data_IF_346983888122
#
_entry.id   IF_346983888122
#
_cell.length_a   1.000
_cell.length_b   1.000
_cell.length_c   1.000
_cell.angle_alpha   90.00
_cell.angle_beta   90.00
_cell.angle_gamma   90.00
#
_symmetry.space_group_name_H-M   'P 1'
#
loop_
_entity.id
_entity.type
_entity.pdbx_description
1 polymer ?
#
# COMPACT_ATOMS: atom_id res chain seq x y z
N UNK A 1 -8.25 -8.09 7.80
CA UNK A 1 -8.84 -9.10 6.62
C UNK A 1 -7.28 -9.53 6.15
N UNK A 2 -6.26 -8.75 4.83
CA UNK A 2 -4.89 -9.29 5.00
C UNK A 2 -4.56 -10.37 5.25
N UNK A 3 -4.52 -10.29 6.42
CA UNK A 3 -3.31 -11.11 7.59
C UNK A 3 -4.40 -12.40 7.45
N UNK A 4 -5.23 -12.98 7.03
CA UNK A 4 -6.45 -14.18 7.08
C UNK A 4 -5.78 -14.53 5.66
N UNK A 5 -5.74 -13.64 4.58
CA UNK A 5 -5.56 -14.45 3.04
C UNK A 5 -3.98 -14.84 3.12
N UNK A 6 -3.26 -14.11 4.01
CA UNK A 6 -1.36 -14.25 4.14
C UNK A 6 -1.20 -15.64 4.76
N UNK A 7 -2.52 -16.00 6.01
CA UNK A 7 -2.32 -17.45 6.27
C UNK A 7 -2.03 -18.12 5.77
N UNK A 8 -3.69 -18.21 4.81
CA UNK A 8 -4.17 -19.36 4.39
C UNK A 8 -2.99 -19.50 2.84
N UNK A 9 -2.10 -18.63 2.40
CA UNK A 9 -1.29 -18.52 1.59
C UNK A 9 -0.08 -19.00 2.10
N UNK A 10 0.22 -19.31 3.64
CA UNK A 10 1.18 -20.01 3.81
C UNK A 10 1.33 -20.88 4.56
N UNK A 11 -0.04 -21.56 5.14
CA UNK A 11 -0.63 -23.35 6.42
C UNK A 11 -1.68 -23.88 5.09
N UNK A 12 -2.23 -23.04 4.13
CA UNK A 12 -3.02 -23.45 3.18
C UNK A 12 -4.43 -24.22 3.57
N UNK A 13 -4.75 -23.55 4.82
CA UNK A 13 -5.95 -23.93 5.97
C UNK A 13 -6.88 -23.25 5.71
N UNK A 14 -8.06 -23.49 4.93
CA UNK A 14 -9.13 -22.89 4.25
C UNK A 14 -10.02 -22.53 5.92
N UNK A 15 -9.99 -22.65 6.88
CA UNK A 15 -10.72 -21.78 8.00
C UNK A 15 -10.11 -20.27 8.03
N UNK A 16 -9.22 -19.74 7.57
CA UNK A 16 -8.85 -18.48 7.25
C UNK A 16 -9.54 -17.91 6.00
N UNK A 17 -10.03 -18.56 5.23
CA UNK A 17 -10.78 -17.99 4.00
C UNK A 17 -12.04 -17.50 4.61
N UNK A 18 -12.31 -19.02 5.25
CA UNK A 18 -13.61 -18.54 6.25
C UNK A 18 -13.76 -17.35 6.78
N UNK A 19 -12.58 -16.98 7.88
CA UNK A 19 -13.18 -15.43 8.97
C UNK A 19 -12.58 -14.47 8.03
N UNK A 20 -11.90 -14.35 6.45
CA UNK A 20 -11.94 -13.60 5.65
C UNK A 20 -12.93 -13.27 4.81
N UNK A 21 -14.28 -14.04 4.58
CA UNK A 21 -15.73 -13.93 4.55
C UNK A 21 -16.42 -13.39 5.37
N UNK A 22 -16.10 -14.15 6.86
CA UNK A 22 -17.22 -13.16 7.73
C UNK A 22 -16.93 -11.70 7.75
N UNK A 23 -15.69 -11.55 8.07
CA UNK A 23 -14.95 -9.44 7.88
C UNK A 23 -15.56 -8.97 6.77
N UNK A 24 -15.43 -9.74 5.27
CA UNK A 24 -15.43 -8.96 4.21
C UNK A 24 -17.55 -8.98 3.76
N UNK A 25 -18.02 -10.11 3.79
CA UNK A 25 -19.11 -9.86 3.91
C UNK A 25 -19.72 -8.58 4.57
N UNK A 26 -19.44 -8.35 6.09
CA UNK A 26 -19.54 -7.34 7.08
C UNK A 26 -19.30 -6.26 6.50
N UNK A 27 -17.85 -5.91 5.74
CA UNK A 27 -17.17 -4.50 5.23
C UNK A 27 -18.32 -4.35 3.64
N UNK A 28 -18.79 -5.27 3.04
CA UNK A 28 -19.94 -5.27 1.69
C UNK A 28 -21.28 -4.09 2.17
N UNK A 29 -21.50 -4.73 3.38
CA UNK A 29 -22.36 -4.98 3.74
C UNK A 29 -22.47 -2.82 4.00
N UNK A 30 -21.34 -2.30 3.89
CA UNK A 30 -21.07 -0.77 4.89
C UNK A 30 -20.68 -0.10 3.36
N UNK A 31 -20.70 -0.73 2.46
CA UNK A 31 -21.08 0.33 1.27
C UNK A 31 -22.28 1.59 0.81
N UNK A 32 -21.74 2.41 0.58
CA UNK A 32 -22.66 3.56 0.60
C UNK A 32 -24.26 3.55 -0.40
N UNK A 33 -23.83 2.69 -1.49
CA UNK A 33 -24.94 2.36 -2.36
C UNK A 33 -25.59 1.01 -1.57
N UNK A 34 -25.38 0.47 -0.86
CA UNK A 34 -26.15 -0.77 0.17
C UNK A 34 -26.69 0.20 1.54
N UNK A 35 -26.08 1.50 1.83
CA UNK A 35 -26.66 1.68 2.96
C UNK A 35 -28.06 2.96 2.48
N UNK A 36 -27.54 3.40 1.45
CA UNK A 36 -28.15 4.29 0.82
C UNK A 36 -28.26 5.77 1.51
N UNK A 37 -26.77 5.90 1.54
CA UNK A 37 -25.86 7.45 1.80
C UNK A 37 -25.08 7.51 0.76
N UNK A 38 -25.05 8.96 0.41
CA UNK A 38 -24.55 9.92 -0.53
C UNK A 38 -23.56 10.49 -0.29
N UNK A 39 -22.20 10.66 -1.03
CA UNK A 39 -21.39 11.58 -1.32
C UNK A 39 -21.73 13.17 -1.46
N UNK A 40 -20.57 14.20 -1.05
CA UNK A 40 -20.66 15.34 -1.47
C UNK A 40 -21.38 15.69 -2.97
N UNK A 41 -21.52 15.07 -3.61
CA UNK A 41 -22.24 15.15 -5.24
C UNK A 41 -23.55 14.48 -4.96
N UNK A 42 -23.92 14.25 -3.97
CA UNK A 42 -25.19 13.26 -3.78
C UNK A 42 -25.48 12.23 -4.48
N UNK A 43 -24.21 11.56 -4.69
CA UNK A 43 -24.64 9.81 -5.26
C UNK A 43 -23.90 9.10 -4.36
N UNK A 44 -25.24 7.90 -4.24
CA UNK A 44 -24.44 6.53 -3.84
C UNK A 44 -23.74 5.49 -4.47
N UNK A 45 -22.65 5.38 -4.12
CA UNK A 45 -21.50 4.39 -5.31
C UNK A 45 -21.41 3.56 -4.63
N UNK A 46 -20.83 2.61 -4.91
CA UNK A 46 -20.39 1.00 -4.44
C UNK A 46 -19.09 1.19 -3.96
N UNK A 47 -18.34 2.18 -3.64
CA UNK A 47 -17.49 2.36 -2.39
C UNK A 47 -17.81 2.89 -0.84
N UNK A 48 -16.95 3.60 0.01
CA UNK A 48 -17.26 3.51 1.31
C UNK A 48 -16.70 5.22 1.24
N UNK A 49 -17.27 6.16 2.02
CA UNK A 49 -17.18 7.58 1.96
C UNK A 49 -16.78 7.80 3.15
N UNK A 50 -15.65 8.53 3.39
CA UNK A 50 -15.14 8.85 4.38
C UNK A 50 -15.62 11.07 5.07
N UNK A 51 -15.10 11.18 5.87
CA UNK A 51 -15.47 12.52 6.37
C UNK A 51 -14.31 12.81 7.33
N UNK A 52 -14.07 14.22 7.37
CA UNK A 52 -13.33 14.97 9.11
C UNK A 52 -14.56 15.11 9.62
N UNK A 53 -14.33 14.40 11.42
CA UNK A 53 -15.34 15.64 11.64
C UNK A 53 -15.35 17.08 11.85
N UNK A 54 -16.50 17.88 11.96
CA UNK A 54 -16.54 19.51 12.03
C UNK A 54 -15.94 19.33 13.18
N UNK A 55 -15.08 20.45 13.17
CA UNK A 55 -14.19 21.16 13.98
C UNK A 55 -12.58 20.37 14.30
N UNK A 56 -12.83 19.28 13.49
CA UNK A 56 -11.07 18.48 13.28
C UNK A 56 -9.89 19.54 12.81
N UNK A 57 -9.12 19.88 13.60
CA UNK A 57 -7.91 21.01 13.21
C UNK A 57 -7.25 20.37 12.01
N UNK A 58 -6.74 21.13 10.77
CA UNK A 58 -6.42 21.06 9.34
C UNK A 58 -6.88 19.84 8.99
N UNK A 59 -8.52 19.77 8.66
CA UNK A 59 -9.37 18.53 7.94
C UNK A 59 -8.68 18.19 6.35
N UNK A 60 -8.31 17.04 6.64
CA UNK A 60 -8.12 16.78 5.18
C UNK A 60 -9.57 16.80 3.83
N UNK A 61 -10.44 16.75 4.78
CA UNK A 61 -11.81 16.69 3.69
C UNK A 61 -12.59 17.50 4.21
N UNK A 62 -13.04 19.09 3.59
CA UNK A 62 -13.56 20.14 4.25
C UNK A 62 -14.59 19.90 4.58
N UNK A 63 -15.18 21.14 5.50
CA UNK A 63 -17.23 21.26 5.98
C UNK A 63 -17.71 19.90 6.29
N UNK A 64 -16.85 19.08 7.07
CA UNK A 64 -17.86 18.12 7.57
C UNK A 64 -18.35 17.12 5.94
N UNK A 65 -17.90 17.08 5.17
CA UNK A 65 -18.34 16.63 3.80
C UNK A 65 -17.91 15.32 3.45
N UNK A 66 -18.65 14.51 2.81
CA UNK A 66 -18.47 12.84 2.64
C UNK A 66 -17.95 12.76 1.05
N UNK A 67 -16.82 12.05 1.09
CA UNK A 67 -15.83 11.64 -0.33
C UNK A 67 -16.09 10.28 -0.22
N UNK A 68 -15.50 10.05 -1.01
CA UNK A 68 -14.68 8.88 -1.46
C UNK A 68 -13.17 9.20 -2.51
N UNK A 69 -12.30 8.73 -1.46
CA UNK A 69 -10.99 8.46 -1.64
C UNK A 69 -10.08 7.40 -1.98
N UNK A 70 -9.14 7.44 -3.10
CA UNK A 70 -8.17 6.21 -3.85
C UNK A 70 -7.95 5.47 -2.57
N UNK A 71 -7.08 5.74 -1.23
CA UNK A 71 -6.39 5.45 -0.58
C UNK A 71 -7.54 4.08 0.05
N UNK A 72 -8.58 4.72 0.63
CA UNK A 72 -9.60 4.14 1.37
C UNK A 72 -9.68 3.24 0.57
N UNK A 73 -10.92 3.20 -0.61
CA UNK A 73 -10.97 2.47 -2.06
C UNK A 73 -9.97 1.47 -2.09
N UNK A 74 -8.62 1.63 -1.75
CA UNK A 74 -7.52 0.76 -2.48
C UNK A 74 -7.40 -0.23 -1.64
N UNK A 75 -7.48 0.11 -0.12
CA UNK A 75 -7.03 -0.30 1.02
C UNK A 75 -8.19 -1.44 1.39
N UNK A 76 -9.50 -0.86 1.59
CA UNK A 76 -10.68 -1.45 1.50
C UNK A 76 -10.39 -3.03 0.50
N UNK A 77 -10.78 -2.32 -1.04
CA UNK A 77 -11.29 -3.39 -2.27
C UNK A 77 -9.95 -4.26 -2.18
N UNK A 78 -8.45 -4.02 -2.02
CA UNK A 78 -7.49 -4.77 -2.13
C UNK A 78 -7.45 -6.35 -1.26
N UNK A 79 -8.31 -6.41 -0.62
CA UNK A 79 -7.69 -7.76 0.34
C UNK A 79 -9.63 -8.38 -0.48
N UNK A 80 -10.38 -7.72 -1.07
CA UNK A 80 -11.12 -8.82 -1.99
C UNK A 80 -10.92 -9.10 -2.90
N UNK A 81 -9.84 -8.30 -3.70
CA UNK A 81 -9.09 -8.57 -4.90
C UNK A 81 -8.10 -9.52 -4.90
N UNK A 82 -7.71 -9.87 -4.00
CA UNK A 82 -6.32 -10.97 -3.37
C UNK A 82 -7.28 -12.43 -2.85
N UNK A 83 -8.47 -11.98 -2.25
CA UNK A 83 -8.96 -13.10 -1.92
C UNK A 83 -9.53 -14.43 -3.63
N UNK A 84 -9.98 -12.97 -4.44
CA UNK A 84 -10.29 -13.43 -5.45
C UNK A 84 -9.56 -14.25 -6.51
N UNK A 85 -8.43 -13.52 -6.60
CA UNK A 85 -7.29 -14.26 -6.91
C UNK A 85 -6.71 -15.96 -6.43
N UNK A 86 -6.45 -15.65 -5.36
CA UNK A 86 -6.29 -16.96 -4.77
C UNK A 86 -7.15 -18.33 -5.09
N UNK A 87 -8.58 -17.70 -5.21
CA UNK A 87 -9.50 -18.99 -5.65
C UNK A 87 -9.45 -19.60 -7.35
N UNK A 88 -9.70 -17.98 -7.60
CA UNK A 88 -9.42 -18.32 -9.41
C UNK A 88 -8.01 -18.99 -9.51
N UNK A 89 -6.62 -19.06 -9.17
CA UNK A 89 -5.68 -19.72 -9.33
C UNK A 89 -5.56 -21.47 -9.12
N UNK A 90 -6.56 -21.60 -7.96
CA UNK A 90 -6.34 -22.64 -7.39
C UNK A 90 -8.02 -23.54 -8.05
N UNK A 91 -7.68 -24.77 -8.48
CA UNK A 91 -9.06 -25.55 -8.34
C UNK A 91 -9.71 -25.91 -7.14
N UNK A 92 -9.03 -26.46 -6.45
CA UNK A 92 -8.89 -26.94 -5.16
C UNK A 92 -10.06 -26.13 -4.26
N UNK A 93 -10.56 -24.72 -4.82
CA UNK A 93 -11.01 -23.55 -4.33
C UNK A 93 -12.35 -23.42 -4.61
N UNK A 94 -12.79 -24.52 -5.71
CA UNK A 94 -14.13 -24.15 -6.52
C UNK A 94 -15.42 -24.16 -5.53
N UNK A 95 -15.71 -24.57 -4.54
CA UNK A 95 -16.19 -24.13 -3.63
C UNK A 95 -16.49 -22.61 -3.16
N UNK A 96 -15.40 -21.88 -3.32
CA UNK A 96 -15.49 -20.24 -3.11
C UNK A 96 -16.04 -19.58 -3.98
N UNK A 97 -15.63 -20.43 -5.63
CA UNK A 97 -16.07 -19.32 -6.68
C UNK A 97 -16.95 -18.63 -6.91
N UNK A 98 -18.02 -18.90 -6.06
CA UNK A 98 -19.50 -18.06 -6.46
C UNK A 98 -18.76 -16.91 -5.21
N UNK A 99 -18.08 -17.14 -4.08
CA UNK A 99 -17.77 -15.55 -3.12
C UNK A 99 -16.48 -14.47 -3.68
N UNK A 100 -15.50 -15.04 -4.85
CA UNK A 100 -14.46 -14.87 -5.18
C UNK A 100 -15.18 -13.65 -6.76
N UNK A 101 -16.18 -14.17 -7.16
CA UNK A 101 -16.91 -13.34 -8.31
C UNK A 101 -17.35 -12.05 -7.84
N UNK A 102 -18.33 -12.31 -6.35
CA UNK A 102 -18.80 -11.34 -5.66
C UNK A 102 -17.36 -10.30 -5.11
N UNK A 103 -16.52 -10.62 -4.83
CA UNK A 103 -15.50 -9.59 -3.97
C UNK A 103 -14.95 -9.51 -5.47
N UNK A 104 -14.37 -9.77 -6.31
CA UNK A 104 -13.52 -9.38 -7.49
C UNK A 104 -14.62 -8.24 -7.98
N UNK A 105 -16.05 -8.64 -8.41
CA UNK A 105 -16.75 -7.23 -9.28
C UNK A 105 -17.04 -6.40 -7.74
N UNK A 106 -16.96 -6.63 -6.65
CA UNK A 106 -17.45 -5.69 -5.85
C UNK A 106 -16.04 -4.45 -5.68
N UNK A 107 -14.70 -5.19 -5.81
CA UNK A 107 -13.33 -4.22 -5.58
C UNK A 107 -13.66 -3.82 -7.27
N UNK A 108 -13.68 -4.12 -8.28
CA UNK A 108 -13.47 -3.76 -9.60
C UNK A 108 -14.23 -2.07 -9.54
N UNK A 109 -15.85 -1.97 -9.13
CA UNK A 109 -17.01 -1.94 -8.95
C UNK A 109 -16.67 0.03 -7.96
N UNK A 110 -15.88 -0.69 -6.95
CA UNK A 110 -15.10 0.24 -5.88
C UNK A 110 -14.19 1.46 -6.55
N UNK A 111 -13.13 0.40 -7.87
CA UNK A 111 -11.97 1.15 -8.44
C UNK A 111 -12.83 1.94 -9.19
N UNK A 112 -14.09 1.97 -9.75
CA UNK A 112 -14.67 2.46 -11.39
C UNK A 112 -14.99 3.65 -10.82
N UNK A 113 -15.64 3.83 -9.22
CA UNK A 113 -16.15 5.04 -8.79
C UNK A 113 -14.71 6.22 -8.92
N UNK A 114 -13.22 6.20 -9.61
CA UNK A 114 -12.19 6.84 -9.29
C UNK A 114 -11.65 7.15 -10.89
N UNK A 115 -13.02 6.37 -11.45
CA UNK A 115 -12.40 6.58 -12.77
C UNK A 115 -12.25 7.90 -13.90
N UNK A 116 -12.75 9.02 -13.31
CA UNK A 116 -12.64 10.21 -13.62
C UNK A 116 -11.37 10.88 -13.09
N UNK A 117 -10.73 10.09 -11.95
CA UNK A 117 -9.70 10.35 -11.10
C UNK A 117 -8.58 10.38 -11.84
N UNK A 118 -8.71 9.10 -12.82
CA UNK A 118 -7.81 8.89 -13.83
C UNK A 118 -7.03 9.62 -14.70
N UNK A 119 -6.01 10.17 -14.57
CA UNK A 119 -4.56 10.96 -15.58
C UNK A 119 -3.62 10.37 -16.24
N UNK A 120 -3.46 10.43 -17.57
CA UNK A 120 -2.21 10.07 -18.34
C UNK A 120 -1.51 11.07 -18.43
N UNK A 121 -0.25 10.32 -18.96
CA UNK A 121 1.05 11.82 -19.59
C UNK A 121 1.84 11.03 -20.03
N UNK A 122 2.04 10.16 -21.64
CA UNK A 122 2.69 9.72 -22.56
C UNK A 122 2.69 8.32 -21.85
N UNK A 123 3.19 7.77 -21.28
CA UNK A 123 3.46 6.31 -20.92
C UNK A 123 3.15 6.06 -19.58
N UNK A 124 2.96 7.39 -18.34
CA UNK A 124 2.80 7.83 -17.51
C UNK A 124 1.52 7.65 -16.92
N UNK A 125 0.44 7.07 -15.58
CA UNK A 125 -0.35 7.62 -15.47
C UNK A 125 -0.30 7.47 -14.12
N UNK A 126 -1.39 8.60 -13.20
CA UNK A 126 -1.68 8.58 -11.74
C UNK A 126 -2.77 8.86 -11.65
N UNK A 127 -3.72 8.41 -10.37
CA UNK A 127 -5.03 9.26 -9.80
C UNK A 127 -4.98 10.57 -9.33
N UNK A 128 -6.03 11.50 -9.14
CA UNK A 128 -5.99 13.02 -8.90
C UNK A 128 -7.02 12.62 -7.42
N UNK A 129 -6.67 13.82 -6.59
CA UNK A 129 -8.00 14.16 -5.83
C UNK A 129 -8.64 14.96 -7.21
N UNK A 130 -9.82 14.49 -7.10
CA UNK A 130 -11.29 15.01 -8.54
C UNK A 130 -10.60 16.74 -8.00
N UNK A 131 -10.74 18.07 -8.93
CA UNK A 131 -10.74 18.96 -8.97
C UNK A 131 -12.09 19.21 -8.10
N UNK A 132 -12.53 20.24 -7.71
CA UNK A 132 -14.14 20.65 -6.35
C UNK A 132 -14.52 19.92 -5.62
N UNK A 133 -13.25 18.54 -5.80
CA UNK A 133 -13.92 17.67 -3.97
C UNK A 133 -13.57 18.33 -2.87
N UNK A 134 -14.30 18.03 -1.92
CA UNK A 134 -14.24 18.79 -0.79
C UNK A 134 -12.28 18.30 0.08
N UNK A 135 -11.96 17.77 -0.91
CA UNK A 135 -10.76 17.46 -0.28
C UNK A 135 -9.48 18.36 -0.18
N UNK A 136 -8.90 19.08 0.47
CA UNK A 136 -7.90 20.10 0.77
C UNK A 136 -7.40 20.56 -0.38
N UNK A 137 -6.55 19.75 -0.95
CA UNK A 137 -5.97 19.60 -2.43
C UNK A 137 -6.30 19.24 -3.20
N UNK A 138 -7.65 19.34 -3.81
CA UNK A 138 -8.23 19.05 -4.96
C UNK A 138 -7.54 19.13 -5.96
N UNK A 139 -7.78 18.60 -7.42
CA UNK A 139 -6.91 18.61 -8.26
C UNK A 139 -5.40 18.39 -8.88
N UNK A 140 -4.77 17.92 -7.22
CA UNK A 140 -3.73 17.66 -7.33
C UNK A 140 -3.53 16.02 -7.44
N UNK A 141 -2.18 15.43 -8.08
CA UNK A 141 -2.06 13.97 -8.41
C UNK A 141 -1.99 13.18 -6.30
N UNK A 142 -2.72 12.47 -6.23
CA UNK A 142 -2.69 11.78 -5.41
C UNK A 142 -1.03 11.39 -4.60
N UNK A 143 -0.47 11.32 -3.81
CA UNK A 143 1.07 10.91 -3.55
C UNK A 143 1.01 9.28 -3.61
N UNK A 144 2.47 9.21 -3.72
CA UNK A 144 2.96 7.90 -4.63
C UNK A 144 2.24 6.78 -3.74
N UNK A 145 2.39 6.62 -2.09
CA UNK A 145 1.89 5.39 -1.31
C UNK A 145 0.05 4.79 -2.00
N UNK A 146 -0.04 6.62 -2.28
CA UNK A 146 -2.04 5.91 -2.95
C UNK A 146 -2.16 5.49 -4.06
N UNK A 147 -1.29 5.80 -5.25
CA UNK A 147 -1.38 5.38 -6.80
C UNK A 147 -0.55 3.77 -6.46
N UNK A 148 0.30 3.90 -5.52
CA UNK A 148 0.72 2.54 -5.71
C UNK A 148 -0.38 1.50 -4.73
N UNK A 149 -0.88 2.08 -3.91
CA UNK A 149 -1.64 1.00 -3.24
C UNK A 149 -3.29 1.18 -4.10
N UNK A 150 -3.32 1.89 -4.96
CA UNK A 150 -4.59 1.73 -5.84
C UNK A 150 -3.73 0.65 -7.33
N UNK A 151 -2.48 0.43 -7.11
CA UNK A 151 -1.68 -0.23 -8.31
C UNK A 151 -1.99 -1.89 -7.81
N UNK A 152 -1.62 -1.74 -5.99
CA UNK A 152 -1.93 -3.40 -6.29
C UNK A 152 -3.66 -4.24 -5.80
N UNK A 153 -4.22 -3.11 -5.80
CA UNK A 153 -5.43 -3.40 -5.85
C UNK A 153 -5.74 -3.82 -7.63
N UNK A 154 -5.41 -3.24 -8.05
CA UNK A 154 -5.49 -3.03 -9.61
C UNK A 154 -4.99 -4.08 -10.06
N UNK A 155 -3.81 -4.73 -9.82
CA UNK A 155 -2.91 -5.95 -9.91
C UNK A 155 -3.83 -7.04 -10.10
N UNK A 156 -4.43 -7.45 -8.52
CA UNK A 156 -5.05 -8.75 -7.77
C UNK A 156 -6.13 -8.51 -8.78
N UNK A 157 -7.31 -7.94 -9.02
CA UNK A 157 -8.37 -7.32 -10.04
C UNK A 157 -7.84 -7.95 -11.37
N UNK A 158 -6.50 -7.85 -12.18
CA UNK A 158 -5.98 -7.74 -13.32
C UNK A 158 -5.65 -9.69 -13.12
N UNK A 159 -4.94 -10.45 -12.27
CA UNK A 159 -4.75 -11.59 -11.95
C UNK A 159 -5.68 -12.61 -11.95
N UNK A 160 -7.13 -12.21 -11.32
CA UNK A 160 -8.36 -12.65 -11.27
C UNK A 160 -9.12 -12.46 -12.62
N UNK A 161 -9.27 -11.69 -13.75
CA UNK A 161 -10.02 -11.28 -14.72
C UNK A 161 -9.66 -11.86 -15.76
N UNK A 162 -8.08 -10.77 -15.99
CA UNK A 162 -7.45 -10.68 -17.12
C UNK A 162 -7.50 -9.78 -17.59
N UNK A 163 -8.53 -8.68 -17.54
CA UNK A 163 -8.98 -7.39 -17.78
C UNK A 163 -7.70 -6.30 -18.50
N UNK A 164 -7.71 -6.28 -19.80
CA UNK A 164 -6.52 -5.49 -19.85
C UNK A 164 -6.32 -3.85 -19.67
N UNK A 165 -7.54 -3.05 -19.16
CA UNK A 165 -7.77 -2.04 -19.03
C UNK A 165 -7.06 -1.88 -17.46
N UNK A 166 -6.64 -2.84 -16.69
CA UNK A 166 -6.35 -2.52 -15.43
C UNK A 166 -4.42 -3.04 -15.65
N UNK A 167 -4.16 -3.79 -16.59
CA UNK A 167 -2.31 -3.99 -16.76
C UNK A 167 -2.33 -2.58 -17.65
N UNK A 168 -2.87 -1.94 -18.11
CA UNK A 168 -2.80 -0.83 -18.63
C UNK A 168 -2.34 0.39 -17.10
N UNK A 169 -3.47 0.53 -16.61
CA UNK A 169 -2.93 1.06 -15.43
C UNK A 169 -1.87 1.01 -14.61
N UNK A 170 -1.61 -0.37 -14.58
CA UNK A 170 -0.72 -1.34 -13.64
C UNK A 170 0.97 -0.21 -13.86
N UNK A 171 1.01 -0.67 -15.33
CA UNK A 171 1.95 -0.42 -16.28
C UNK A 171 2.70 0.87 -15.96
N UNK A 172 1.49 1.59 -16.08
CA UNK A 172 0.84 3.23 -15.99
C UNK A 172 2.13 3.94 -14.71
N UNK A 173 1.32 3.25 -13.71
CA UNK A 173 1.66 3.78 -12.19
C UNK A 173 2.99 3.29 -12.07
N UNK A 174 3.52 2.28 -12.65
CA UNK A 174 4.75 1.56 -12.35
C UNK A 174 5.84 2.25 -13.09
N UNK A 175 5.86 2.74 -13.87
CA UNK A 175 6.56 4.06 -14.65
C UNK A 175 6.54 5.35 -14.39
N UNK A 176 4.70 5.73 -14.05
CA UNK A 176 5.51 6.79 -13.33
C UNK A 176 6.22 6.97 -11.86
N UNK A 177 6.31 5.90 -11.15
CA UNK A 177 7.05 5.93 -10.23
C UNK A 177 8.48 5.08 -10.13
N UNK A 178 8.87 4.77 -10.89
CA UNK A 178 9.80 4.44 -11.75
C UNK A 178 11.03 5.72 -11.84
N UNK A 179 10.43 6.51 -12.32
CA UNK A 179 10.71 7.81 -12.65
C UNK A 179 11.37 8.46 -11.90
N UNK A 180 10.71 8.15 -10.65
CA UNK A 180 10.53 9.52 -9.50
C UNK A 180 11.47 8.72 -8.29
N UNK A 181 11.82 7.57 -8.67
CA UNK A 181 12.87 6.89 -7.66
C UNK A 181 14.75 7.18 -7.81
N UNK A 182 14.65 8.34 -6.89
CA UNK A 182 16.14 8.44 -6.48
C UNK A 182 16.92 7.67 -6.70
N UNK A 183 18.23 7.18 -6.87
CA UNK A 183 19.53 6.02 -6.43
C UNK A 183 20.16 7.19 -5.50
N UNK A 184 20.40 6.70 -4.43
CA UNK A 184 21.06 7.12 -3.64
C UNK A 184 22.55 6.32 -2.63
N UNK A 185 23.80 6.44 -3.69
CA UNK A 185 24.41 5.37 -3.61
C UNK A 185 23.60 3.79 -4.45
N UNK A 186 23.67 2.69 -3.60
CA UNK A 186 22.92 1.53 -3.96
C UNK A 186 21.28 1.74 -3.30
N UNK A 187 20.90 2.72 -2.82
CA UNK A 187 19.38 2.49 -1.91
C UNK A 187 18.17 3.76 -3.06
N UNK A 188 17.16 2.93 -3.30
CA UNK A 188 16.18 3.75 -3.84
C UNK A 188 15.52 4.41 -2.48
N UNK A 189 15.47 5.97 -2.78
CA UNK A 189 14.89 6.91 -1.99
C UNK A 189 13.94 7.61 -2.70
N UNK A 190 12.84 8.10 -2.06
CA UNK A 190 11.37 8.79 -3.44
C UNK A 190 10.93 9.77 -2.31
N UNK A 191 10.67 11.03 -2.71
CA UNK A 191 9.40 12.00 -2.20
C UNK A 191 8.05 11.21 -2.05
N UNK A 192 7.37 11.79 -0.93
CA UNK A 192 6.27 10.81 -0.14
C UNK A 192 5.01 11.93 -1.71
N UNK A 193 5.53 13.09 -2.21
CA UNK A 193 4.70 14.08 -3.32
C UNK A 193 5.55 13.79 -4.63
N UNK A 194 5.14 14.02 -5.44
CA UNK A 194 5.49 14.52 -6.46
C UNK A 194 4.88 15.55 -7.25
N UNK A 195 5.08 16.44 -8.50
CA UNK A 195 5.18 17.35 -9.04
C UNK A 195 4.03 18.43 -8.73
N UNK A 196 3.19 18.97 -8.41
CA UNK A 196 2.17 20.05 -7.38
C UNK A 196 2.40 19.71 -6.12
N UNK A 197 2.18 18.15 -5.42
CA UNK A 197 1.98 17.84 -4.16
C UNK A 197 3.83 18.12 -3.80
N UNK A 198 4.46 17.88 -4.10
CA UNK A 198 5.80 18.60 -4.09
C UNK A 198 6.50 19.81 -4.33
N UNK A 199 5.71 20.49 -5.34
CA UNK A 199 6.39 21.81 -5.41
C UNK A 199 5.71 22.57 -5.63
N UNK A 200 5.02 22.07 -5.01
CA UNK A 200 3.74 23.55 -4.53
C UNK A 200 2.67 24.19 -5.99
N UNK A 201 2.19 25.34 -5.82
CA UNK A 201 1.39 25.99 -6.83
C UNK A 201 0.92 27.31 -6.46
N UNK A 202 1.25 28.05 -6.88
CA UNK A 202 0.17 29.82 -7.13
C UNK A 202 -1.42 29.76 -7.42
N UNK A 203 -1.69 31.17 -7.07
CA UNK A 203 -2.99 31.63 -7.74
C UNK A 203 -3.57 30.96 -9.18
N UNK A 204 -2.60 31.65 -9.52
CA UNK A 204 -2.78 31.96 -11.13
C UNK A 204 -2.75 30.52 -11.74
N UNK A 205 -2.05 29.68 -11.59
CA UNK A 205 -2.21 28.11 -12.09
C UNK A 205 -3.54 27.38 -11.44
N UNK A 206 -4.48 27.88 -10.25
CA UNK A 206 -5.84 27.40 -10.75
C UNK A 206 -5.48 25.61 -10.10
N UNK A 207 -4.80 25.31 -9.34
CA UNK A 207 -4.49 23.82 -9.57
C UNK A 207 -5.91 23.13 -8.65
N UNK A 208 -6.26 24.05 -7.23
CA UNK A 208 -7.07 23.51 -6.26
C UNK A 208 -7.80 24.69 -5.82
N UNK A 209 -9.38 24.21 -6.38
CA UNK A 209 -10.42 25.88 -5.65
C UNK A 209 -10.45 25.65 -4.27
N UNK A 210 -9.89 24.56 -3.04
CA UNK A 210 -9.44 24.65 -1.51
C UNK A 210 -8.37 24.92 -0.95
N UNK A 211 -7.41 25.18 -1.70
CA UNK A 211 -6.35 25.81 -1.69
C UNK A 211 -5.62 26.50 -2.89
N UNK A 212 -5.64 27.59 -2.70
CA UNK A 212 -5.41 28.96 -3.95
C UNK A 212 -3.84 28.55 -4.35
N UNK A 213 -3.40 28.51 -3.37
CA UNK A 213 -1.71 28.81 -3.48
C UNK A 213 -1.18 27.45 -2.50
N UNK A 214 -0.02 27.17 -2.38
CA UNK A 214 0.49 25.25 -1.47
C UNK A 214 2.00 25.99 -1.59
N UNK A 215 3.27 25.64 -1.12
CA UNK A 215 4.38 25.52 -0.77
C UNK A 215 5.32 24.17 -1.46
N UNK A 216 4.23 23.36 -1.44
CA UNK A 216 4.75 22.19 -1.41
C UNK A 216 5.29 21.19 -0.85
N UNK A 217 5.26 19.72 -0.59
CA UNK A 217 5.73 18.80 0.94
C UNK A 217 6.90 18.44 0.29
N UNK A 218 8.12 19.14 1.12
CA UNK A 218 9.33 18.72 0.77
C UNK A 218 9.97 16.93 1.40
N UNK A 219 9.16 16.25 1.96
CA UNK A 219 9.67 15.37 3.15
C UNK A 219 9.92 14.22 2.05
N UNK A 220 10.62 13.17 2.19
CA UNK A 220 11.00 11.71 1.62
C UNK A 220 9.75 11.06 2.50
N UNK A 221 9.43 9.90 2.01
CA UNK A 221 8.77 8.72 2.12
C UNK A 221 8.62 8.55 3.51
N UNK A 222 7.65 8.00 4.06
CA UNK A 222 8.41 7.42 5.78
C UNK A 222 8.20 5.72 5.33
N UNK A 223 8.66 4.92 6.80
CA UNK A 223 8.70 3.85 6.19
C UNK A 223 7.26 2.93 6.07
N UNK A 224 6.20 3.76 7.01
CA UNK A 224 5.12 2.71 6.85
C UNK A 224 4.26 2.92 5.87
N UNK A 225 4.32 4.13 5.54
CA UNK A 225 3.94 4.26 3.73
C UNK A 225 4.92 4.08 3.02
N UNK A 226 5.73 3.94 3.02
CA UNK A 226 6.79 3.27 2.01
C UNK A 226 6.64 1.68 1.72
N UNK A 227 6.00 0.76 2.90
CA UNK A 227 5.92 -0.06 2.75
C UNK A 227 5.25 -0.58 2.10
N UNK A 228 3.92 0.48 1.60
CA UNK A 228 2.88 0.15 0.24
C UNK A 228 3.97 -0.17 -1.09
N UNK A 229 4.69 1.08 -1.33
CA UNK A 229 5.67 0.71 -2.27
C UNK A 229 6.26 -0.19 -2.42
N UNK A 230 7.01 -0.30 -1.21
CA UNK A 230 8.13 -2.00 -1.57
C UNK A 230 7.05 -3.42 -1.93
N UNK A 231 5.88 -3.39 -1.29
CA UNK A 231 5.07 -4.71 -1.47
C UNK A 231 4.20 -4.33 -2.80
N UNK A 232 4.20 -3.32 -3.37
CA UNK A 232 4.35 -3.15 -4.72
C UNK A 232 4.90 -3.53 -5.70
N UNK A 233 6.41 -3.01 -5.75
CA UNK A 233 7.65 -3.24 -6.17
C UNK A 233 7.79 -5.34 -6.28
N UNK A 234 7.53 -5.45 -5.39
CA UNK A 234 7.57 -7.08 -5.26
C UNK A 234 6.54 -7.64 -6.09
N UNK A 235 5.45 -7.31 -5.66
CA UNK A 235 3.87 -8.13 -6.53
C UNK A 235 4.25 -7.91 -8.08
N UNK A 236 4.72 -6.58 -8.90
CA UNK A 236 5.02 -6.30 -9.92
C UNK A 236 6.00 -6.97 -10.64
N UNK A 237 7.46 -7.04 -9.95
CA UNK A 237 8.49 -7.72 -9.73
C UNK A 237 8.31 -9.58 -10.04
N UNK A 238 7.43 -9.92 -9.48
CA UNK A 238 6.77 -11.70 -9.44
C UNK A 238 5.84 -11.63 -10.97
N UNK A 239 5.43 -10.71 -11.43
CA UNK A 239 3.83 -10.79 -12.25
C UNK A 239 4.67 -10.57 -13.27
N UNK A 240 6.49 -10.03 -13.63
CA UNK A 240 6.82 -9.64 -14.94
C UNK A 240 6.33 -8.29 -15.21
N UNK A 241 5.84 -7.42 -14.56
CA UNK A 241 5.01 -6.74 -16.03
C UNK A 241 5.94 -5.02 -15.22
N UNK A 242 6.57 -4.78 -14.12
CA UNK A 242 7.43 -3.64 -14.17
C UNK A 242 8.48 -4.25 -12.82
N UNK A 243 9.88 -3.15 -12.97
CA UNK A 243 10.95 -3.42 -11.77
C UNK A 243 11.17 -5.32 -12.34
N UNK A 244 11.27 -5.53 -13.18
CA UNK A 244 11.60 -7.01 -13.96
C UNK A 244 12.80 -7.64 -13.58
N UNK A 245 14.12 -6.73 -13.38
CA UNK A 245 15.35 -6.72 -12.99
C UNK A 245 15.40 -7.01 -11.43
N UNK A 246 16.35 -7.85 -11.18
CA UNK A 246 16.69 -8.36 -9.40
C UNK A 246 17.27 -6.97 -9.03
N UNK A 247 17.97 -6.70 -9.39
CA UNK A 247 18.91 -4.68 -9.39
C UNK A 247 18.06 -4.22 -8.22
N UNK A 248 16.35 -4.25 -9.16
CA UNK A 248 15.41 -3.45 -7.94
C UNK A 248 14.81 -4.12 -6.79
N UNK A 249 15.16 -5.48 -6.77
CA UNK A 249 14.73 -5.28 -5.49
C UNK A 249 15.52 -5.40 -4.24
N UNK A 250 16.67 -5.54 -4.94
CA UNK A 250 18.21 -5.35 -4.51
C UNK A 250 18.41 -4.04 -3.55
N UNK A 251 17.90 -3.11 -4.54
CA UNK A 251 18.12 -1.49 -4.20
C UNK A 251 16.85 -1.09 -3.14
N UNK A 252 16.08 -1.73 -3.10
CA UNK A 252 15.09 -1.74 -2.07
C UNK A 252 14.94 -2.39 -0.57
N UNK A 253 15.47 -3.62 -0.60
CA UNK A 253 16.11 -4.19 0.28
C UNK A 253 17.69 -3.24 0.47
N UNK A 254 18.23 -2.37 0.40
CA UNK A 254 19.18 -1.68 0.91
C UNK A 254 18.49 -0.74 1.47
N UNK A 255 17.71 0.39 0.70
CA UNK A 255 16.66 1.23 1.55
C UNK A 255 16.62 0.41 3.02
N UNK A 256 16.02 -0.69 3.05
CA UNK A 256 15.68 -1.16 4.25
C UNK A 256 16.90 -1.69 5.21
N UNK A 257 18.13 -2.15 4.86
CA UNK A 257 19.17 -2.50 5.61
C UNK A 257 20.09 -1.10 5.86
N UNK A 258 20.12 -0.49 5.10
CA UNK A 258 21.23 0.97 5.30
C UNK A 258 20.07 2.27 5.90
N UNK A 259 19.38 2.25 5.06
CA UNK A 259 18.65 3.83 5.73
C UNK A 259 17.45 3.63 7.18
N UNK A 260 16.65 2.68 6.92
CA UNK A 260 15.59 1.89 7.62
C UNK A 260 16.07 1.22 8.92
N UNK A 261 16.71 0.49 9.06
CA UNK A 261 17.14 -0.03 10.37
C UNK A 261 18.54 0.39 10.43
N UNK A 262 19.02 0.72 11.99
CA UNK A 262 19.55 1.05 12.45
C UNK A 262 20.41 0.34 13.19
N UNK A 263 22.00 0.26 13.62
CA UNK A 263 23.14 -0.53 13.96
C UNK A 263 22.38 -1.14 15.67
N UNK A 264 21.28 0.00 16.01
CA UNK A 264 21.01 -0.44 17.65
C UNK A 264 19.31 -0.79 17.67
N UNK A 265 19.30 -0.93 16.19
CA UNK A 265 17.55 -1.59 16.34
C UNK A 265 16.40 -0.71 15.92
N UNK A 266 16.97 0.31 16.35
CA UNK A 266 16.06 1.76 16.00
C UNK A 266 15.73 1.69 14.28
N UNK A 267 14.81 2.33 14.30
CA UNK A 267 14.20 2.19 13.03
C UNK A 267 13.89 3.70 12.56
N UNK A 268 14.52 4.20 11.14
CA UNK A 268 14.14 5.68 11.01
C UNK A 268 13.74 5.50 10.32
N UNK A 269 12.43 6.84 10.59
CA UNK A 269 10.68 7.77 9.82
C UNK A 269 11.57 7.32 8.73
N UNK A 270 12.25 7.78 7.34
CA UNK A 270 12.35 8.17 6.12
C UNK A 270 12.89 7.28 5.79
N UNK A 271 12.72 6.79 4.06
CA UNK A 271 13.26 6.03 3.68
C UNK A 271 14.88 6.85 3.08
N UNK A 272 14.90 8.06 3.24
CA UNK A 272 16.27 8.27 3.11
C UNK A 272 17.63 8.30 4.24
N UNK A 273 16.56 8.00 5.07
CA UNK A 273 17.47 7.76 6.53
C UNK A 273 17.69 8.50 7.02
N UNK A 274 17.45 10.23 6.41
CA UNK A 274 17.43 11.24 6.94
C UNK A 274 16.26 11.39 8.36
N UNK A 275 16.38 11.89 9.46
CA UNK A 275 15.78 12.33 10.38
C UNK A 275 14.71 13.50 9.88
N UNK A 276 13.56 13.76 10.41
CA UNK A 276 12.26 14.70 9.83
C UNK A 276 12.80 15.70 9.76
N UNK A 277 13.67 16.68 10.71
CA UNK A 277 14.10 17.92 11.04
C UNK A 277 15.66 18.15 11.41
N UNK A 278 16.53 16.77 10.80
CA UNK A 278 17.48 16.87 11.69
C UNK A 278 17.22 16.65 13.01
N UNK A 279 16.40 16.35 13.61
CA UNK A 279 16.36 15.70 14.97
C UNK A 279 15.41 14.56 15.02
N UNK A 280 16.36 13.46 16.05
CA UNK A 280 14.73 12.11 15.75
C UNK A 280 13.98 12.52 15.77
N UNK A 281 12.77 12.38 15.20
CA UNK A 281 11.28 11.83 15.81
C UNK A 281 11.94 10.29 15.75
N UNK A 282 11.59 9.93 17.33
CA UNK A 282 12.08 8.25 17.43
C UNK A 282 10.31 7.93 17.59
N UNK A 283 10.43 6.79 16.65
CA UNK A 283 9.46 5.52 17.10
C UNK A 283 9.97 4.60 17.86
N UNK A 284 9.85 5.10 19.86
CA UNK A 284 9.78 4.11 20.42
C UNK A 284 8.65 3.38 20.75
N UNK A 285 8.35 1.85 20.67
CA UNK A 285 7.23 1.31 21.31
C UNK A 285 6.26 0.66 19.86
N UNK A 286 5.14 0.55 19.82
CA UNK A 286 3.82 -0.40 19.12
C UNK A 286 4.38 0.09 17.69
N UNK A 287 4.50 1.03 17.40
CA UNK A 287 5.23 1.29 15.89
C UNK A 287 6.09 0.75 15.27
N UNK A 288 6.99 0.32 15.60
CA UNK A 288 8.66 0.30 15.22
C UNK A 288 8.36 -2.02 14.65
N UNK A 289 7.34 -2.34 15.52
CA UNK A 289 6.93 -3.53 14.52
C UNK A 289 6.56 -3.13 12.83
N UNK A 290 6.23 -2.05 12.70
CA UNK A 290 5.37 -1.72 11.26
C UNK A 290 6.59 -1.95 10.34
N UNK A 291 7.99 -2.22 10.62
CA UNK A 291 8.76 -1.99 9.84
C UNK A 291 8.71 -3.89 9.27
N UNK A 292 8.09 -4.44 9.50
CA UNK A 292 7.69 -5.95 9.47
C UNK A 292 6.78 -5.85 7.97
N UNK A 293 5.73 -5.09 8.27
CA UNK A 293 5.70 -4.81 6.84
C UNK A 293 6.08 -4.88 5.23
N UNK A 294 7.36 -4.61 5.36
CA UNK A 294 8.52 -4.84 4.71
C UNK A 294 8.78 -6.40 4.35
N UNK A 295 8.53 -7.20 5.01
CA UNK A 295 8.70 -9.09 5.04
C UNK A 295 8.64 -9.49 4.42
N UNK A 296 8.44 -8.87 2.42
CA UNK A 296 8.73 -9.79 1.39
C UNK A 296 10.20 -9.52 1.21
N UNK A 297 10.76 -8.44 1.16
CA UNK A 297 12.29 -8.34 1.37
C UNK A 297 13.47 -9.37 2.25
N UNK A 298 12.53 -10.68 3.26
CA UNK A 298 13.35 -11.40 3.94
C UNK A 298 14.65 -11.93 3.12
N UNK A 299 14.40 -12.65 2.19
CA UNK A 299 15.26 -13.30 1.11
C UNK A 299 16.25 -12.64 1.13
N UNK A 300 16.11 -11.32 0.65
CA UNK A 300 17.58 -10.36 0.33
C UNK A 300 18.43 -9.22 1.71
N UNK A 301 17.18 -9.08 2.71
CA UNK A 301 17.17 -8.46 3.85
C UNK A 301 17.14 -9.44 4.49
N UNK A 302 17.63 -10.58 5.22
CA UNK A 302 17.71 -11.22 6.48
C UNK A 302 17.71 -11.30 7.73
N UNK A 303 17.68 -10.04 8.12
CA UNK A 303 18.25 -9.41 9.23
C UNK A 303 16.88 -8.98 9.61
N UNK A 304 15.98 -8.79 8.51
CA UNK A 304 14.59 -7.89 9.05
C UNK A 304 13.74 -8.97 9.18
N UNK A 305 13.45 -10.08 9.35
CA UNK A 305 13.49 -11.50 10.05
C UNK A 305 13.34 -11.79 11.36
N UNK A 306 14.58 -11.56 11.84
CA UNK A 306 15.36 -12.24 13.22
C UNK A 306 15.02 -10.60 14.09
N UNK A 307 14.95 -9.45 13.51
CA UNK A 307 15.33 -8.09 14.18
C UNK A 307 13.45 -8.13 14.77
N UNK A 308 12.82 -8.62 13.56
CA UNK A 308 11.34 -7.95 13.39
C UNK A 308 10.69 -9.38 15.25
N UNK A 309 11.07 -10.54 14.95
CA UNK A 309 10.82 -11.34 15.97
C UNK A 309 11.51 -10.58 17.22
N UNK A 310 12.08 -10.11 17.78
CA UNK A 310 13.04 -9.73 18.96
C UNK A 310 11.84 -8.44 18.97
N UNK A 311 11.26 -7.24 18.47
CA UNK A 311 10.50 -6.94 18.40
C UNK A 311 8.98 -7.11 18.93
N UNK A 312 8.75 -8.02 18.32
CA UNK A 312 7.31 -8.82 18.41
C UNK A 312 7.40 -9.82 19.41
N UNK A 313 8.41 -10.15 20.24
CA UNK A 313 8.48 -11.41 21.06
C UNK A 313 8.19 -10.98 22.46
N UNK A 314 8.72 -9.20 22.74
CA UNK A 314 7.91 -8.28 23.75
C UNK A 314 6.47 -8.13 24.01
N UNK A 315 5.72 -8.27 23.26
CA UNK A 315 4.51 -7.89 23.01
C UNK A 315 3.46 -8.76 22.95
N UNK A 316 2.23 -8.59 24.25
CA UNK A 316 1.32 -9.42 24.15
C UNK A 316 0.24 -9.15 23.57
N UNK A 317 0.18 -7.50 22.82
CA UNK A 317 -0.81 -7.32 22.47
C UNK A 317 -0.36 -6.95 20.68
N UNK A 318 -0.98 -6.73 20.02
CA UNK A 318 -0.65 -5.96 18.16
C UNK A 318 -1.76 -5.60 18.22
N UNK A 319 -1.57 -3.79 17.27
CA UNK A 319 -2.76 -3.47 16.78
C UNK A 319 -3.34 -4.17 15.58
N UNK A 320 -4.09 -3.85 15.15
CA UNK A 320 -4.55 -4.18 13.76
C UNK A 320 -3.21 -4.28 12.19
N UNK A 321 -2.92 -2.99 12.24
CA UNK A 321 -1.66 -3.17 11.34
C UNK A 321 -0.35 -4.22 11.66
N UNK A 322 -0.16 -4.33 12.75
CA UNK A 322 0.50 -4.85 13.77
C UNK A 322 0.40 -6.73 13.86
N UNK A 323 -0.69 -7.28 13.84
CA UNK A 323 -1.08 -8.33 13.36
C UNK A 323 -1.21 -8.74 11.66
N UNK A 324 -0.73 -7.99 10.55
CA UNK A 324 -0.61 -8.69 9.38
C UNK A 324 1.12 -8.73 9.10
N UNK A 325 1.79 -8.10 10.49
CA UNK A 325 3.25 -8.14 10.35
C UNK A 325 3.36 -9.41 11.03
N UNK A 326 2.99 -9.98 12.35
CA UNK A 326 2.95 -11.25 12.75
C UNK A 326 2.40 -12.29 11.71
N UNK A 327 1.42 -12.35 10.74
CA UNK A 327 1.29 -12.70 9.65
C UNK A 327 2.43 -13.07 8.56
N UNK A 328 2.80 -11.89 8.46
CA UNK A 328 4.37 -11.75 7.73
C UNK A 328 5.36 -12.95 8.37
N UNK A 329 5.17 -12.59 9.79
CA UNK A 329 6.38 -13.88 10.38
C UNK A 329 6.11 -15.01 10.36
N UNK A 330 4.85 -15.46 10.45
CA UNK A 330 4.53 -17.10 9.57
C UNK A 330 4.97 -17.31 8.51
N UNK A 331 4.47 -16.58 7.74
CA UNK A 331 4.86 -16.53 6.29
C UNK A 331 6.49 -16.86 5.90
N UNK A 332 7.50 -15.76 6.28
CA UNK A 332 8.61 -15.10 6.15
C UNK A 332 9.38 -16.82 7.08
N UNK A 333 8.94 -17.19 8.00
CA UNK A 333 9.34 -18.21 9.03
C UNK A 333 8.91 -19.97 8.37
N UNK A 334 8.22 -19.87 7.11
CA UNK A 334 8.01 -20.79 6.35
C UNK A 334 8.70 -20.84 5.12
N UNK A 335 9.05 -19.89 4.80
CA UNK A 335 9.51 -19.52 3.00
C UNK A 335 11.45 -18.77 3.54
N UNK A 336 11.67 -19.12 4.48
CA UNK A 336 13.39 -18.73 4.93
C UNK A 336 14.10 -19.85 3.91
N UNK A 337 14.91 -19.54 3.69
CA UNK A 337 16.20 -20.59 2.75
C UNK A 337 16.62 -20.97 4.54
N UNK A 338 17.04 -22.39 4.76
CA UNK A 338 17.52 -23.38 5.87
C UNK A 338 18.67 -22.45 6.25
N UNK A 339 18.99 -22.60 6.87
CA UNK A 339 20.66 -21.85 7.82
C UNK A 339 21.09 -23.44 7.40
N UNK A 340 21.63 -23.51 6.73
CA UNK A 340 23.10 -24.68 6.11
C UNK A 340 23.97 -24.96 7.64
N UNK A 341 23.43 -26.10 8.23
CA UNK A 341 24.20 -26.26 9.68
C UNK A 341 25.70 -26.47 9.19
N UNK A 342 26.61 -25.65 9.42
CA UNK A 342 27.71 -25.78 9.34
C UNK A 342 28.51 -25.33 7.78
N UNK A 343 29.15 -24.29 7.73
CA UNK A 343 30.53 -23.93 7.51
C UNK A 343 31.26 -22.45 7.87
N UNK A 344 31.47 -22.41 8.39
CA UNK A 344 32.45 -21.63 9.45
C UNK A 344 33.61 -21.98 8.18
N UNK A 345 34.60 -20.91 7.55
CA UNK A 345 35.73 -21.18 7.13
C UNK A 345 36.29 -20.94 8.01
N UNK A 346 37.18 -21.99 8.37
CA UNK A 346 38.17 -21.85 9.19
C UNK A 346 39.56 -20.64 8.64
N UNK A 347 40.05 -19.74 9.28
CA UNK A 347 41.10 -19.32 9.26
C UNK A 347 42.22 -20.43 8.78
N UNK A 348 42.79 -20.43 8.27
CA UNK A 348 44.92 -20.67 8.48
C UNK A 348 44.70 -19.35 6.78
#
# INVERSE_FOLDING_TARGET
MQSYLLMYETYRDTCYLEKFIDHADSVLKQRDSVRGVTDYRGLSLPAWRRTNEPGTPNPLILDGRYAHLVVETASIAYPFAWFARIVKNDPELCNYERKADIYVRAAADAVAVHDDEWRESGEEGCYIFRKGSPYWCDGVGVPFNQNLGMARTLLKIWQATGEAKYLDRITRIARHFQEHLTLAADCYVWNYWYGHGYNGWSVEQQVSDNTPSYGGYKKYEDFRHGAVAADFVVLAYQAGIAFTEDVHIYRFARTLENNLIRGDGGINEFVSGLSADGGSSMEKGNNSILIGLWMRYHRVAPSLFDNTCQQVAGLSTVGAPGLLVVAYLNWASKNRIPKTPGSYPQNN
#
